data_IF_560468666928
#
_entry.id   IF_560468666928
#
_cell.length_a   1.000
_cell.length_b   1.000
_cell.length_c   1.000
_cell.angle_alpha   90.00
_cell.angle_beta   90.00
_cell.angle_gamma   90.00
#
_symmetry.space_group_name_H-M   'P 1'
#
loop_
_entity.id
_entity.type
_entity.pdbx_description
1 polymer ?
#
# COMPACT_ATOMS: atom_id res chain seq x y z
N UNK A 1 18.41 3.51 -7.15
CA UNK A 1 16.57 3.39 -6.67
C UNK A 1 16.63 2.00 -5.64
N UNK A 2 16.19 1.62 -4.81
CA UNK A 2 16.36 0.94 -3.66
C UNK A 2 15.98 -0.87 -4.78
N UNK A 3 15.30 -1.26 -5.67
CA UNK A 3 15.26 -2.15 -6.79
C UNK A 3 17.12 -2.00 -7.21
N UNK A 4 17.14 -1.75 -7.40
CA UNK A 4 18.48 -1.58 -8.65
C UNK A 4 19.75 -1.99 -7.61
N UNK A 5 19.60 -1.23 -6.86
CA UNK A 5 20.83 -1.98 -5.20
C UNK A 5 20.49 -3.31 -4.83
N UNK A 6 19.54 -3.77 -4.67
CA UNK A 6 19.16 -4.84 -4.02
C UNK A 6 19.49 -6.02 -5.21
N UNK A 7 19.13 -5.96 -6.38
CA UNK A 7 19.45 -6.12 -7.88
C UNK A 7 21.22 -6.38 -8.14
N UNK A 8 21.99 -5.47 -7.53
CA UNK A 8 23.43 -5.47 -7.81
C UNK A 8 23.78 -6.05 -6.39
N UNK A 9 23.31 -6.35 -5.45
CA UNK A 9 24.11 -6.96 -4.28
C UNK A 9 24.66 -5.92 -3.47
N UNK A 10 24.13 -4.74 -3.70
CA UNK A 10 24.66 -3.51 -2.74
C UNK A 10 23.86 -3.20 -1.48
N UNK A 11 22.44 -3.98 -1.32
CA UNK A 11 21.72 -4.28 -0.20
C UNK A 11 21.26 -5.63 -0.26
N UNK A 12 20.82 -5.89 1.02
CA UNK A 12 19.99 -7.73 1.74
C UNK A 12 18.92 -7.67 1.00
N UNK A 13 17.72 -6.24 1.84
CA UNK A 13 16.71 -6.50 1.65
C UNK A 13 16.93 -5.01 1.24
N UNK A 14 15.02 -4.49 1.86
CA UNK A 14 14.30 -3.51 1.62
C UNK A 14 13.32 -3.59 2.17
N UNK A 15 12.58 -2.43 2.84
CA UNK A 15 11.50 -2.14 3.31
C UNK A 15 10.59 -1.49 2.90
N UNK A 16 9.22 -2.07 2.19
CA UNK A 16 8.15 -1.16 1.20
C UNK A 16 7.08 -1.78 2.09
N UNK A 17 5.78 -0.65 1.38
CA UNK A 17 4.61 -1.29 1.72
C UNK A 17 4.41 -2.41 0.50
N UNK A 18 3.66 -3.46 1.24
CA UNK A 18 3.72 -4.81 0.37
C UNK A 18 3.10 -4.88 -1.10
N UNK A 19 2.08 -4.13 -1.26
CA UNK A 19 1.54 -3.58 -2.35
C UNK A 19 2.46 -3.42 -3.46
N UNK A 20 3.16 -2.09 -2.87
CA UNK A 20 4.36 -1.44 -3.92
C UNK A 20 5.60 -2.58 -4.28
N UNK A 21 5.95 -3.48 -3.55
CA UNK A 21 7.11 -4.36 -3.54
C UNK A 21 5.94 -5.53 -4.44
N UNK A 22 4.90 -5.53 -4.42
CA UNK A 22 4.17 -7.14 -5.07
C UNK A 22 4.13 -6.76 -6.70
N UNK A 23 3.29 -5.55 -6.37
CA UNK A 23 3.35 -4.67 -8.16
C UNK A 23 4.58 -4.12 -8.86
N UNK A 24 5.53 -3.34 -7.78
CA UNK A 24 6.55 -2.96 -8.60
C UNK A 24 7.65 -3.82 -8.74
N UNK A 25 7.77 -4.81 -7.73
CA UNK A 25 9.00 -5.52 -8.24
C UNK A 25 8.97 -7.48 -8.06
N UNK A 26 8.30 -7.60 -7.26
CA UNK A 26 7.82 -9.00 -7.01
C UNK A 26 6.94 -10.04 -8.16
N UNK A 27 6.47 -9.09 -8.70
CA UNK A 27 5.17 -9.37 -10.02
C UNK A 27 6.16 -9.31 -11.73
N UNK A 28 7.85 -8.62 -11.46
CA UNK A 28 8.01 -8.10 -12.62
C UNK A 28 8.93 -9.38 -12.87
N UNK A 29 9.27 -9.33 -14.34
CA UNK A 29 11.15 -10.55 -14.44
C UNK A 29 11.96 -10.14 -13.40
N UNK A 30 12.27 -9.13 -13.03
CA UNK A 30 13.80 -8.34 -12.34
C UNK A 30 13.11 -8.73 -10.43
N UNK A 31 12.03 -9.55 -10.05
CA UNK A 31 11.50 -9.80 -8.76
C UNK A 31 12.10 -11.47 -8.59
N UNK A 32 12.58 -12.11 -9.56
CA UNK A 32 13.04 -13.29 -10.19
C UNK A 32 13.80 -13.75 -9.21
N UNK A 33 13.79 -14.89 -7.95
CA UNK A 33 14.63 -14.83 -7.14
C UNK A 33 14.50 -14.31 -5.71
N UNK A 34 13.49 -13.26 -5.50
CA UNK A 34 12.91 -12.40 -4.57
C UNK A 34 12.37 -12.79 -3.99
N UNK A 35 11.55 -12.38 -2.50
CA UNK A 35 10.40 -12.85 -2.24
C UNK A 35 9.96 -12.03 -0.65
N UNK A 36 8.88 -11.74 -0.59
CA UNK A 36 8.74 -11.23 1.10
C UNK A 36 9.83 -12.11 2.33
N UNK A 37 10.31 -11.68 3.09
CA UNK A 37 10.53 -12.29 4.41
C UNK A 37 9.82 -12.47 5.76
N UNK A 38 9.14 -12.96 6.18
CA UNK A 38 8.62 -13.31 7.59
C UNK A 38 7.10 -12.15 7.45
N UNK A 39 6.41 -12.32 8.44
CA UNK A 39 5.66 -11.23 8.58
C UNK A 39 5.38 -9.61 8.46
N UNK A 40 4.70 -9.14 7.96
CA UNK A 40 4.46 -7.87 7.72
C UNK A 40 5.25 -6.79 9.14
N UNK A 41 5.89 -5.65 9.35
CA UNK A 41 6.18 -5.19 10.09
C UNK A 41 5.04 -3.93 10.46
N UNK A 42 4.21 -4.36 11.92
CA UNK A 42 3.62 -3.00 11.91
C UNK A 42 4.31 -2.98 13.51
N UNK A 43 3.95 -1.47 13.38
CA UNK A 43 4.08 -0.28 14.20
C UNK A 43 3.43 1.29 14.10
N UNK A 44 2.00 0.78 14.93
CA UNK A 44 1.33 2.15 14.30
C UNK A 44 2.18 3.55 14.74
N UNK A 45 3.04 3.84 15.70
CA UNK A 45 3.40 5.08 15.83
C UNK A 45 4.38 5.72 14.59
N UNK A 46 4.88 4.66 13.95
CA UNK A 46 6.12 4.34 12.66
C UNK A 46 5.33 4.71 11.56
N UNK A 47 4.51 3.76 11.15
CA UNK A 47 3.85 3.52 10.33
C UNK A 47 2.33 3.98 10.23
N UNK A 48 1.94 4.17 10.88
CA UNK A 48 0.68 4.41 10.78
C UNK A 48 -0.97 3.89 10.48
N UNK A 49 -1.75 3.76 10.84
CA UNK A 49 -2.59 2.83 10.16
C UNK A 49 -3.52 2.89 9.12
N UNK A 50 -2.30 3.17 8.53
CA UNK A 50 -3.34 3.19 7.33
C UNK A 50 -3.23 4.80 5.95
N UNK A 51 -3.49 4.70 4.88
CA UNK A 51 -3.39 6.00 3.79
C UNK A 51 -4.44 6.32 4.05
N UNK A 52 -4.12 7.80 4.10
CA UNK A 52 -5.50 8.59 3.84
C UNK A 52 -4.76 10.12 3.09
N UNK A 53 -5.86 10.61 2.49
CA UNK A 53 -6.05 12.45 1.93
C UNK A 53 -5.17 12.99 3.01
N UNK A 54 -4.18 13.80 2.39
CA UNK A 54 -3.65 14.99 3.37
C UNK A 54 -4.49 16.15 3.12
N UNK A 55 -5.23 16.39 4.11
CA UNK A 55 -5.35 18.17 4.06
C UNK A 55 -4.58 19.12 5.39
N UNK A 56 -5.63 20.05 4.86
CA UNK A 56 -5.20 21.50 5.54
C UNK A 56 -5.76 21.11 7.29
N UNK A 57 -5.31 21.94 8.18
CA UNK A 57 -5.72 22.17 9.43
C UNK A 57 -7.12 22.48 9.56
N UNK A 58 -8.30 22.45 9.40
CA UNK A 58 -9.49 23.04 10.15
C UNK A 58 -10.04 23.17 8.87
N UNK A 59 -9.41 22.36 7.10
CA UNK A 59 -10.36 22.16 5.93
C UNK A 59 -11.50 20.97 5.87
N UNK A 60 -12.75 21.71 7.15
CA UNK A 60 -13.51 20.56 7.73
C UNK A 60 -15.00 20.31 6.44
N UNK A 61 -15.32 21.48 5.62
CA UNK A 61 -15.54 20.90 4.65
C UNK A 61 -15.37 19.86 3.56
N UNK A 62 -13.99 20.17 3.07
CA UNK A 62 -13.50 19.30 2.06
C UNK A 62 -13.65 18.01 2.89
N UNK A 63 -13.05 17.97 4.51
CA UNK A 63 -12.82 17.08 5.37
C UNK A 63 -14.26 15.73 5.13
N UNK A 64 -15.21 16.61 5.35
CA UNK A 64 -16.57 15.96 5.01
C UNK A 64 -16.74 15.23 3.56
N UNK A 65 -16.59 15.78 2.75
CA UNK A 65 -16.95 15.80 1.27
C UNK A 65 -16.00 14.23 0.82
N UNK A 66 -14.79 14.38 1.66
CA UNK A 66 -13.87 12.89 1.17
C UNK A 66 -14.26 12.14 1.84
N UNK A 67 -14.89 12.05 3.35
CA UNK A 67 -15.07 10.87 4.01
C UNK A 67 -16.64 10.61 3.90
N UNK A 68 -17.19 11.57 3.28
CA UNK A 68 -18.64 10.97 2.28
C UNK A 68 -18.67 10.05 1.33
N UNK A 69 -17.50 10.94 0.12
CA UNK A 69 -17.59 9.82 -0.92
C UNK A 69 -16.53 8.33 -0.93
N UNK A 70 -15.71 8.60 0.34
CA UNK A 70 -15.08 7.02 0.91
C UNK A 70 -16.46 6.32 0.99
N UNK A 71 -16.73 6.09 1.93
CA UNK A 71 -18.45 5.78 2.55
C UNK A 71 -18.84 4.99 1.91
N UNK A 72 -19.60 6.18 0.49
CA UNK A 72 -20.36 5.62 -0.76
C UNK A 72 -19.51 4.61 -1.68
N UNK A 73 -18.16 4.88 -2.08
CA UNK A 73 -17.56 3.82 -2.68
C UNK A 73 -17.08 2.45 -2.01
N UNK A 74 -17.37 2.52 -0.53
CA UNK A 74 -16.87 1.33 0.01
C UNK A 74 -18.30 0.90 -0.04
N UNK A 75 -19.65 1.16 0.58
CA UNK A 75 -20.69 0.53 1.02
C UNK A 75 -21.49 0.22 -1.01
N UNK A 76 -20.83 0.83 -2.16
CA UNK A 76 -21.17 0.34 -3.28
C UNK A 76 -20.10 -1.18 -3.93
N UNK A 77 -19.41 -1.54 -2.93
CA UNK A 77 -18.17 -1.91 -3.65
C UNK A 77 -16.95 -1.79 -4.35
N UNK A 78 -16.81 -0.19 -4.77
CA UNK A 78 -16.06 0.05 -5.67
C UNK A 78 -14.52 -0.38 -4.93
N UNK A 79 -14.31 0.05 -3.86
CA UNK A 79 -12.62 -0.17 -3.35
C UNK A 79 -12.33 -2.12 -3.55
N UNK A 80 -13.71 -2.50 -2.99
CA UNK A 80 -12.97 -4.05 -3.33
C UNK A 80 -12.93 -4.37 -4.34
N UNK A 81 -13.69 -4.38 -6.03
CA UNK A 81 -13.65 -4.78 -6.70
C UNK A 81 -12.05 -4.11 -7.38
N UNK A 82 -11.68 -2.64 -7.28
CA UNK A 82 -10.46 -2.05 -7.28
C UNK A 82 -9.58 -2.84 -6.33
N UNK A 83 -9.59 -3.26 -5.08
CA UNK A 83 -8.75 -3.78 -4.65
C UNK A 83 -7.96 -5.46 -5.38
N UNK A 84 -9.17 -6.30 -5.70
CA UNK A 84 -8.84 -7.44 -6.64
C UNK A 84 -8.29 -7.18 -7.88
N UNK A 85 -8.63 -5.91 -8.69
CA UNK A 85 -7.89 -5.90 -9.97
C UNK A 85 -6.47 -5.48 -9.45
N UNK A 86 -6.26 -4.58 -8.77
CA UNK A 86 -4.71 -3.82 -8.50
C UNK A 86 -4.09 -4.74 -7.48
N UNK A 87 -4.37 -5.56 -6.81
CA UNK A 87 -3.61 -6.12 -5.65
C UNK A 87 -3.93 -7.66 -5.48
N UNK A 88 -4.42 -8.18 -6.74
CA UNK A 88 -4.49 -9.61 -6.04
C UNK A 88 -3.60 -10.34 -5.21
N UNK A 89 -4.41 -10.86 -3.85
CA UNK A 89 -3.63 -11.84 -2.82
C UNK A 89 -3.23 -10.90 -1.75
N UNK A 90 -3.17 -9.47 -2.19
CA UNK A 90 -2.85 -8.64 -1.30
C UNK A 90 -4.32 -8.12 -0.39
N UNK A 91 -4.13 -8.06 0.88
CA UNK A 91 -5.46 -7.36 2.00
C UNK A 91 -4.54 -6.34 2.39
N UNK A 92 -5.73 -5.30 1.24
CA UNK A 92 -5.75 -3.93 1.25
C UNK A 92 -7.13 -3.53 2.10
N UNK A 93 -7.39 -4.15 2.92
CA UNK A 93 -8.88 -3.22 4.12
C UNK A 93 -7.78 -2.72 4.97
N UNK A 94 -8.42 -1.31 5.22
CA UNK A 94 -8.05 -0.81 6.52
C UNK A 94 -9.02 -1.32 7.72
N UNK A 95 -8.27 -1.62 9.04
CA UNK A 95 -9.03 -1.96 10.10
C UNK A 95 -9.24 -1.01 10.95
#
# INVERSE_FOLDING_TARGET
MAWADLLNGRIDASLVMSAAGQAGFLSKPQGKGFGFIGKPVADDTILGSGIGYGLRKGDEATKKQLDAAIDKVRADGTITRLAAKYFPGIDVSVK
#
